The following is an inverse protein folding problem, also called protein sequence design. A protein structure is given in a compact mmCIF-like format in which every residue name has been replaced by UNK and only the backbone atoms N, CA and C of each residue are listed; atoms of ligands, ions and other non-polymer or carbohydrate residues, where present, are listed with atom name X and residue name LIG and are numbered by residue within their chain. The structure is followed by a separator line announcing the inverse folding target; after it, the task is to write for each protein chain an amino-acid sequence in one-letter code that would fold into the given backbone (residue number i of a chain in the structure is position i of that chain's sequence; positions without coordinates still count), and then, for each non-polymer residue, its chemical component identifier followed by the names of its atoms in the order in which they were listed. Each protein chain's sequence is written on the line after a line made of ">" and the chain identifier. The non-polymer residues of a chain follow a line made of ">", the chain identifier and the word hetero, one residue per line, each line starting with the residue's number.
data_IF_743131708330
#
_entry.id   IF_743131708330
#
_cell.length_a   1.000
_cell.length_b   1.000
_cell.length_c   1.000
_cell.angle_alpha   90.00
_cell.angle_beta   90.00
_cell.angle_gamma   90.00
#
_symmetry.space_group_name_H-M   'P 1'
#
loop_
_entity.id
_entity.type
_entity.pdbx_description
1 polymer ?
#
# COMPACT_ATOMS: atom_id res chain seq x y z
N UNK A 1 9.97 26.46 4.62
CA UNK A 1 9.26 27.78 4.70
C UNK A 1 8.06 26.99 5.64
N UNK A 2 7.30 27.95 6.20
CA UNK A 2 5.86 27.75 6.66
C UNK A 2 5.02 27.18 5.80
N UNK A 3 4.92 27.81 4.30
CA UNK A 3 3.91 27.58 3.51
C UNK A 3 4.06 25.45 3.35
N UNK A 4 5.30 25.24 3.64
CA UNK A 4 5.58 23.65 3.13
C UNK A 4 4.67 22.86 4.38
N UNK A 5 4.78 23.36 5.19
CA UNK A 5 4.20 23.09 6.99
C UNK A 5 2.23 22.88 6.57
N UNK A 6 1.91 23.94 6.33
CA UNK A 6 0.99 24.22 6.07
C UNK A 6 0.16 23.39 5.45
N UNK A 7 0.60 23.37 3.83
CA UNK A 7 -0.05 22.19 3.14
C UNK A 7 -0.28 20.93 3.55
N UNK A 8 1.20 20.64 4.07
CA UNK A 8 1.24 19.37 4.55
C UNK A 8 -0.08 19.29 5.87
N UNK A 9 -0.52 19.96 6.71
CA UNK A 9 -1.44 19.90 7.38
C UNK A 9 -2.90 19.51 6.42
N UNK A 10 -2.78 20.18 5.70
CA UNK A 10 -4.36 20.07 4.94
C UNK A 10 -4.15 18.71 4.07
N UNK A 11 -3.10 18.10 3.75
CA UNK A 11 -3.17 16.64 2.98
C UNK A 11 -3.44 15.78 4.03
N UNK A 12 -3.19 15.94 5.10
CA UNK A 12 -2.92 15.33 6.71
C UNK A 12 -5.08 14.66 6.95
N UNK A 13 -5.55 15.77 6.29
CA UNK A 13 -7.16 15.48 6.46
C UNK A 13 -7.36 14.79 5.43
N UNK A 14 -6.83 14.27 4.53
CA UNK A 14 -7.21 12.79 3.90
C UNK A 14 -7.76 11.69 4.25
N UNK A 15 -9.15 11.23 4.44
CA UNK A 15 -9.18 10.03 5.38
C UNK A 15 -9.14 8.97 4.81
N UNK A 16 -8.34 8.56 3.71
CA UNK A 16 -7.77 7.70 3.44
C UNK A 16 -6.68 6.74 3.24
N UNK A 17 -6.50 5.63 3.46
CA UNK A 17 -5.27 5.02 3.94
C UNK A 17 -3.98 5.32 3.39
N UNK A 18 -4.17 4.92 1.43
CA UNK A 18 -3.66 5.93 0.71
C UNK A 18 -4.52 6.91 -0.37
N UNK A 19 -3.93 7.81 -0.99
CA UNK A 19 -4.52 8.58 -1.93
C UNK A 19 -3.39 8.76 -3.09
N UNK A 20 -4.21 9.16 -4.38
CA UNK A 20 -3.52 9.86 -5.35
C UNK A 20 -3.09 11.37 -4.93
N UNK A 21 -2.36 12.04 -6.43
CA UNK A 21 -2.07 13.16 -6.29
C UNK A 21 -3.63 13.83 -6.68
N UNK A 22 -4.23 13.52 -7.80
CA UNK A 22 -5.79 14.07 -7.68
C UNK A 22 -6.82 14.53 -6.39
N UNK A 23 -6.59 13.54 -5.13
CA UNK A 23 -6.97 13.84 -4.12
C UNK A 23 -6.42 15.21 -3.26
N UNK A 24 -4.84 15.21 -3.43
CA UNK A 24 -3.90 16.43 -2.92
C UNK A 24 -4.78 17.42 -3.71
N UNK A 25 -4.69 17.68 -5.12
CA UNK A 25 -4.83 18.25 -5.82
C UNK A 25 -6.44 19.21 -5.53
N UNK A 26 -7.20 17.90 -5.34
CA UNK A 26 -8.87 18.41 -4.13
C UNK A 26 -8.53 19.12 -3.02
N UNK A 27 -7.89 18.86 -2.33
CA UNK A 27 -8.05 19.30 -0.81
C UNK A 27 -7.54 20.18 -0.92
N UNK A 28 -5.91 20.58 -1.74
CA UNK A 28 -5.41 22.15 -1.84
C UNK A 28 -6.11 23.05 -2.98
N UNK A 29 -6.41 22.78 -3.85
CA UNK A 29 -7.34 23.32 -4.79
C UNK A 29 -6.19 23.90 -5.39
N UNK A 30 -5.66 23.00 -6.12
CA UNK A 30 -4.36 23.49 -7.50
C UNK A 30 -4.37 21.97 -8.30
N UNK A 31 -4.01 22.84 -9.32
CA UNK A 31 -3.64 21.82 -10.61
C UNK A 31 -3.27 20.25 -10.08
N UNK A 32 -3.94 19.51 -11.24
CA UNK A 32 -3.11 18.20 -10.55
C UNK A 32 -1.76 18.34 -10.91
N UNK A 33 -1.27 18.87 -12.15
CA UNK A 33 0.11 18.91 -12.41
C UNK A 33 1.08 19.64 -11.31
N UNK A 34 0.28 20.17 -10.38
CA UNK A 34 1.33 21.07 -9.65
C UNK A 34 1.31 20.12 -8.15
N UNK A 35 0.06 19.38 -8.15
CA UNK A 35 -0.27 18.24 -7.10
C UNK A 35 0.87 17.01 -7.45
N UNK A 36 0.95 16.95 -8.75
CA UNK A 36 2.15 15.55 -9.11
C UNK A 36 3.51 16.66 -8.54
N UNK A 37 4.05 17.36 -8.63
CA UNK A 37 5.14 17.84 -8.73
C UNK A 37 5.12 18.34 -6.81
N UNK A 38 4.52 18.31 -6.01
CA UNK A 38 4.10 18.67 -4.53
C UNK A 38 4.30 17.54 -4.40
N UNK A 39 3.92 16.02 -4.77
CA UNK A 39 3.88 14.94 -4.11
C UNK A 39 5.09 14.25 -4.61
N UNK A 40 5.70 14.72 -5.59
CA UNK A 40 7.49 14.11 -5.95
C UNK A 40 8.37 14.61 -4.97
N UNK A 41 8.20 16.09 -4.78
CA UNK A 41 8.95 16.56 -3.58
C UNK A 41 8.71 16.22 -2.24
N UNK A 42 7.40 15.74 -1.69
CA UNK A 42 7.35 15.50 -0.45
C UNK A 42 7.88 14.05 -0.49
N UNK A 43 7.56 13.20 -1.40
CA UNK A 43 8.57 11.75 -1.59
C UNK A 43 9.71 12.00 -1.08
N UNK A 44 10.56 13.22 -1.60
CA UNK A 44 12.08 13.44 -1.73
C UNK A 44 12.07 14.48 -0.34
N UNK A 45 11.29 14.93 0.42
CA UNK A 45 11.35 15.41 1.50
C UNK A 45 10.70 13.87 2.94
N UNK A 46 10.20 13.24 2.71
CA UNK A 46 10.08 11.94 3.45
C UNK A 46 8.49 12.40 4.16
N UNK A 47 8.02 12.83 3.80
CA UNK A 47 6.53 13.65 3.87
C UNK A 47 5.90 12.44 3.61
N UNK A 48 5.93 11.88 2.56
CA UNK A 48 5.08 10.84 1.48
C UNK A 48 5.66 9.70 1.32
N UNK A 49 5.58 8.34 1.45
CA UNK A 49 5.99 7.22 1.03
C UNK A 49 5.05 6.78 -0.38
N UNK A 50 5.76 6.55 -1.62
CA UNK A 50 5.47 6.24 -2.88
C UNK A 50 5.11 4.96 -3.19
N UNK A 51 4.04 4.47 -2.84
CA UNK A 51 3.23 2.90 -2.85
C UNK A 51 3.59 3.10 -4.36
N UNK A 52 2.71 3.17 -5.23
CA UNK A 52 3.10 3.31 -7.08
C UNK A 52 2.96 3.94 -7.51
N UNK A 53 2.75 4.19 -9.15
CA UNK A 53 2.44 5.31 -10.19
C UNK A 53 0.81 5.78 -9.11
N UNK A 54 0.80 7.29 -8.85
CA UNK A 54 -0.07 7.88 -8.47
C UNK A 54 -0.42 7.39 -6.93
N UNK A 55 0.15 6.56 -6.67
CA UNK A 55 0.08 6.08 -5.28
C UNK A 55 0.76 6.93 -3.75
N UNK A 56 0.07 7.35 -2.96
CA UNK A 56 1.23 7.91 -1.92
C UNK A 56 0.36 7.65 -0.33
N UNK A 57 0.91 7.43 0.84
CA UNK A 57 0.63 7.29 1.85
C UNK A 57 1.21 8.67 2.72
N UNK A 58 1.07 9.05 3.62
CA UNK A 58 1.82 9.89 5.09
C UNK A 58 2.75 9.30 5.50
N UNK A 59 3.93 9.47 5.95
CA UNK A 59 4.82 8.76 6.63
C UNK A 59 4.82 8.24 7.47
N UNK A 60 3.94 9.23 8.51
CA UNK A 60 3.58 9.01 9.66
C UNK A 60 2.21 7.97 9.48
N UNK A 61 1.53 7.77 8.84
CA UNK A 61 0.61 6.95 8.86
C UNK A 61 0.78 5.51 8.59
N UNK A 62 2.10 5.76 7.26
CA UNK A 62 2.87 4.39 7.49
C UNK A 62 3.77 3.92 8.55
N UNK A 63 4.18 4.49 9.47
CA UNK A 63 4.66 4.40 10.95
C UNK A 63 4.04 3.72 11.86
N UNK A 64 2.89 4.15 12.22
CA UNK A 64 1.68 3.26 12.87
C UNK A 64 0.72 2.47 12.22
N UNK A 65 1.19 2.16 11.01
CA UNK A 65 0.01 0.98 10.02
C UNK A 65 -0.25 -0.41 10.61
N UNK A 66 -1.15 -0.96 10.83
CA UNK A 66 -1.74 -2.00 11.61
C UNK A 66 -1.44 -3.06 10.54
N UNK A 67 -0.81 -4.25 10.77
CA UNK A 67 -0.68 -5.34 10.32
C UNK A 67 -1.76 -5.62 9.04
N UNK A 68 -2.95 -5.39 9.21
CA UNK A 68 -4.63 -5.64 8.36
C UNK A 68 -4.13 -5.01 7.38
N UNK A 69 -3.57 -3.51 7.89
CA UNK A 69 -3.68 -2.10 6.72
C UNK A 69 -2.65 -2.88 6.07
N UNK A 70 -1.44 -3.15 6.10
CA UNK A 70 -0.66 -3.59 5.43
C UNK A 70 -1.26 -4.49 4.14
N UNK A 71 -1.81 -5.70 4.58
CA UNK A 71 -2.40 -6.61 3.72
C UNK A 71 -3.19 -6.08 2.77
N UNK A 72 -4.22 -4.85 3.38
CA UNK A 72 -4.81 -4.02 2.25
C UNK A 72 -3.73 -3.55 1.12
N UNK A 73 -2.97 -2.84 1.79
CA UNK A 73 -1.62 -2.53 1.01
C UNK A 73 -0.82 -3.26 -0.08
N UNK A 74 -0.95 -4.65 -0.08
CA UNK A 74 -0.34 -5.60 -0.92
C UNK A 74 -1.30 -5.90 -2.19
N UNK A 75 -2.78 -5.69 -1.71
CA UNK A 75 -3.70 -6.30 -2.49
C UNK A 75 -3.79 -5.11 -3.99
N UNK A 76 -3.46 -3.98 -3.69
CA UNK A 76 -3.54 -2.86 -4.38
C UNK A 76 -2.30 -2.18 -5.12
N UNK A 77 -0.94 -2.99 -4.63
CA UNK A 77 0.48 -2.82 -5.38
C UNK A 77 0.19 -3.58 -6.45
N UNK A 78 -0.63 -4.84 -6.64
CA UNK A 78 -0.58 -4.95 -7.90
C UNK A 78 -2.04 -6.03 -8.12
N UNK A 79 -2.97 -6.00 -8.56
CA UNK A 79 -3.76 -5.77 -9.26
C UNK A 79 -4.42 -7.16 -10.48
N UNK A 80 -5.43 -8.34 -10.47
CA UNK A 80 -5.38 -8.90 -9.19
C UNK A 80 -4.62 -9.38 -8.01
N UNK A 81 -4.15 -9.90 -7.28
CA UNK A 81 -4.02 -10.67 -6.15
C UNK A 81 -4.95 -11.10 -4.81
N UNK A 82 -3.76 -12.35 -4.00
CA UNK A 82 -4.57 -11.99 -2.86
C UNK A 82 -3.54 -12.53 -2.13
N UNK A 83 -3.75 -12.34 -0.66
CA UNK A 83 -2.37 -12.94 0.59
C UNK A 83 -2.53 -14.54 0.35
N UNK A 84 -1.18 -14.89 0.13
CA UNK A 84 -1.09 -16.73 0.69
C UNK A 84 0.12 -16.65 0.53
N UNK A 85 0.76 -18.64 0.62
CA UNK A 85 1.87 -19.00 1.51
C UNK A 85 2.04 -18.39 2.87
N UNK A 86 3.28 -18.10 3.44
CA UNK A 86 3.65 -17.81 4.96
C UNK A 86 2.38 -17.35 5.57
N UNK A 87 2.74 -15.91 4.68
CA UNK A 87 1.67 -14.75 5.43
C UNK A 87 0.27 -15.31 5.57
N UNK A 88 -0.56 -16.00 4.78
CA UNK A 88 -1.64 -16.34 4.89
C UNK A 88 -1.81 -17.37 6.03
N UNK A 89 -0.86 -18.39 6.28
CA UNK A 89 -0.47 -19.15 7.44
C UNK A 89 -0.27 -18.49 8.79
N UNK A 90 0.49 -17.55 9.03
CA UNK A 90 0.64 -16.88 9.84
C UNK A 90 -0.36 -16.03 10.47
N UNK A 91 -1.15 -15.39 9.19
CA UNK A 91 -2.46 -14.85 9.72
C UNK A 91 -3.11 -15.86 10.55
N UNK A 92 -3.47 -16.80 9.79
CA UNK A 92 -4.73 -17.73 10.35
C UNK A 92 -4.46 -18.32 11.78
N UNK A 93 -2.90 -18.55 12.16
CA UNK A 93 -2.72 -19.73 13.37
C UNK A 93 -2.05 -18.75 14.57
N UNK A 94 -2.75 -17.67 14.58
CA UNK A 94 -2.78 -16.27 15.25
C UNK A 94 -0.94 -16.64 15.65
N UNK A 95 0.26 -16.90 15.02
CA UNK A 95 1.54 -16.87 15.29
C UNK A 95 2.05 -15.44 15.67
N UNK A 96 2.09 -14.80 16.49
CA UNK A 96 2.84 -13.05 16.85
C UNK A 96 4.24 -12.94 16.07
N UNK A 97 5.04 -14.37 15.44
CA UNK A 97 6.42 -14.79 15.12
C UNK A 97 6.31 -14.30 13.51
N UNK A 98 5.34 -13.48 12.82
CA UNK A 98 4.99 -12.96 11.34
C UNK A 98 6.47 -12.34 11.39
N UNK A 99 6.77 -12.22 10.12
CA UNK A 99 7.78 -11.54 9.89
C UNK A 99 7.10 -10.08 9.11
N UNK A 100 6.88 -9.29 10.61
CA UNK A 100 6.28 -7.93 9.58
C UNK A 100 6.28 -7.15 8.47
N UNK A 101 7.78 -7.58 8.03
CA UNK A 101 8.27 -6.85 7.24
C UNK A 101 8.62 -8.01 5.53
N UNK A 102 8.06 -8.92 5.79
CA UNK A 102 7.67 -9.69 4.57
C UNK A 102 6.52 -10.20 4.15
N UNK A 103 5.59 -9.65 2.67
CA UNK A 103 4.19 -10.30 2.76
C UNK A 103 3.98 -10.61 1.34
N UNK A 104 3.60 -11.96 1.39
CA UNK A 104 3.53 -12.98 0.31
C UNK A 104 2.16 -12.65 -0.40
N UNK A 105 2.29 -12.90 -1.93
CA UNK A 105 0.47 -12.33 -2.54
C UNK A 105 0.88 -13.06 -3.65
N UNK A 106 -0.45 -13.71 -4.41
CA UNK A 106 -0.37 -14.32 -5.51
C UNK A 106 -1.16 -13.57 -6.08
N UNK A 107 -0.68 -13.42 -8.00
CA UNK A 107 -1.22 -12.41 -8.80
C UNK A 107 -1.29 -13.14 -10.06
N UNK A 108 -2.36 -12.88 -10.48
CA UNK A 108 -2.19 -13.33 -12.45
C UNK A 108 -1.32 -12.06 -13.33
N UNK A 109 -0.72 -11.43 -12.66
CA UNK A 109 0.12 -10.19 -13.62
C UNK A 109 1.70 -10.52 -13.65
N UNK A 110 2.18 -10.60 -12.54
CA UNK A 110 3.79 -10.96 -12.82
C UNK A 110 4.26 -11.35 -11.57
N UNK A 111 5.51 -11.66 -11.80
CA UNK A 111 6.02 -12.31 -10.15
C UNK A 111 7.20 -11.05 -10.19
N UNK A 112 6.99 -10.63 -8.68
CA UNK A 112 7.78 -9.76 -8.19
C UNK A 112 8.14 -9.28 -6.85
N UNK A 113 9.06 -8.31 -6.53
CA UNK A 113 9.22 -7.95 -5.13
C UNK A 113 9.43 -6.55 -5.50
N UNK A 114 8.89 -5.69 -4.27
CA UNK A 114 8.81 -4.55 -3.98
C UNK A 114 8.92 -4.18 -2.55
N UNK A 115 10.31 -3.19 -2.10
CA UNK A 115 10.87 -3.07 -0.89
C UNK A 115 9.86 -1.52 -0.69
N UNK A 116 9.42 -1.52 0.66
CA UNK A 116 8.59 -0.25 1.01
C UNK A 116 9.15 0.37 2.45
N UNK A 117 9.92 1.17 2.48
CA UNK A 117 10.46 1.42 3.98
C UNK A 117 10.68 0.04 4.78
N UNK A 118 11.33 -0.85 4.29
CA UNK A 118 12.00 -2.20 4.68
C UNK A 118 10.85 -3.23 4.90
N UNK A 119 9.38 -3.02 4.10
CA UNK A 119 8.67 -3.94 4.17
C UNK A 119 8.67 -4.10 2.69
N UNK A 120 8.86 -5.80 2.61
CA UNK A 120 9.07 -6.68 1.14
C UNK A 120 7.45 -6.91 0.85
N UNK A 121 6.92 -6.46 -0.29
CA UNK A 121 6.14 -7.31 -0.54
C UNK A 121 6.35 -8.15 -1.93
N UNK A 122 6.56 -9.59 -1.87
CA UNK A 122 6.17 -10.57 -3.06
C UNK A 122 5.17 -10.80 -3.62
N UNK A 123 5.59 -10.97 -4.70
CA UNK A 123 4.48 -11.73 -5.56
C UNK A 123 4.80 -12.46 -6.65
N UNK A 124 3.96 -13.50 -6.23
CA UNK A 124 3.86 -15.28 -7.21
C UNK A 124 2.78 -15.01 -8.54
N UNK A 125 3.31 -15.18 -9.63
CA UNK A 125 2.64 -15.71 -10.66
C UNK A 125 2.13 -16.69 -10.50
N UNK A 126 0.84 -16.94 -10.97
CA UNK A 126 0.24 -18.15 -11.35
C UNK A 126 -0.54 -18.31 -12.66
N UNK A 127 -0.85 -19.15 -13.05
CA UNK A 127 -1.86 -19.73 -14.07
C UNK A 127 -3.17 -19.19 -13.64
N UNK A 128 -3.95 -18.60 -14.55
CA UNK A 128 -5.29 -18.37 -14.17
C UNK A 128 -6.20 -19.67 -13.39
N UNK A 129 -6.04 -21.11 -14.72
CA UNK A 129 -6.52 -22.26 -14.16
C UNK A 129 -6.10 -22.76 -12.42
N UNK A 130 -5.19 -21.96 -11.79
CA UNK A 130 -4.56 -22.15 -10.49
C UNK A 130 -5.33 -21.24 -9.23
N UNK A 131 -6.08 -19.90 -9.99
CA UNK A 131 -6.57 -18.83 -9.03
C UNK A 131 -7.90 -18.94 -8.77
N UNK A 132 -8.11 -19.85 -7.80
CA UNK A 132 -9.41 -19.91 -7.17
C UNK A 132 -9.21 -20.34 -5.60
N UNK A 133 -10.22 -20.01 -4.74
CA UNK A 133 -10.09 -20.81 -3.48
C UNK A 133 -9.96 -19.90 -2.34
N UNK A 134 -9.64 -18.30 -2.82
CA UNK A 134 -9.68 -17.09 -1.82
C UNK A 134 -11.17 -16.46 -1.70
N UNK A 135 -10.51 -15.79 -0.75
CA UNK A 135 -12.04 -15.18 -0.08
C UNK A 135 -11.44 -13.60 0.48
N UNK A 136 -12.74 -12.88 0.43
CA UNK A 136 -12.86 -11.51 0.97
C UNK A 136 -13.07 -11.34 2.64
N UNK A 137 -12.14 -11.26 3.33
CA UNK A 137 -12.62 -10.54 4.93
C UNK A 137 -12.11 -9.63 4.79
N UNK A 138 -12.86 -8.97 5.19
CA UNK A 138 -12.91 -7.16 5.27
C UNK A 138 -12.65 -6.42 4.53
N UNK A 139 -11.74 -6.15 4.39
CA UNK A 139 -11.11 -5.18 3.18
C UNK A 139 -9.92 -5.80 2.03
N UNK A 140 -9.77 -7.07 1.80
CA UNK A 140 -8.38 -7.91 1.48
C UNK A 140 -8.90 -9.21 1.10
N UNK A 141 -8.55 -9.68 0.23
CA UNK A 141 -8.47 -10.94 -0.39
C UNK A 141 -7.34 -12.23 -0.16
N UNK A 142 -7.47 -13.17 0.61
CA UNK A 142 -6.75 -14.31 0.85
C UNK A 142 -7.25 -15.52 0.34
N UNK A 143 -5.86 -16.38 0.59
CA UNK A 143 -6.51 -17.85 0.25
C UNK A 143 -5.44 -18.95 1.24
N UNK A 144 -5.57 -19.24 1.68
CA UNK A 144 -4.62 -20.45 2.45
C UNK A 144 -4.02 -21.61 1.59
N UNK A 145 -4.80 -21.66 0.30
CA UNK A 145 -3.26 -22.46 -0.70
C UNK A 145 -2.29 -22.25 -1.22
#
# INVERSE_FOLDING_TARGET
>A
SVLSSMKYNDIKKINKLYFAYQDVAKILSISEGSARVLCTRYVKQKYLIRLKRNFYILKERWDNITPNKRLELANILQVPSYISLMTALSFYEYTTQIQQKFIESISLVRTFTKDIEGVVFNYSRIKLDYYFGFSKKKQYIFCLS
#
